data_IF_739967065154
#
_entry.id   IF_739967065154
#
_cell.length_a   1.000
_cell.length_b   1.000
_cell.length_c   1.000
_cell.angle_alpha   90.00
_cell.angle_beta   90.00
_cell.angle_gamma   90.00
#
_symmetry.space_group_name_H-M   'P 1'
#
loop_
_entity.id
_entity.type
_entity.pdbx_description
1 polymer ?
#
# COMPACT_ATOMS: atom_id res chain seq x y z
N UNK A 1 31.84 -35.28 37.78
CA UNK A 1 30.54 -34.97 37.33
C UNK A 1 30.47 -33.61 37.83
N UNK A 2 30.68 -32.49 37.23
CA UNK A 2 29.87 -32.47 35.79
C UNK A 2 28.46 -31.64 36.60
N UNK A 3 28.10 -30.39 36.28
CA UNK A 3 27.88 -30.00 35.20
C UNK A 3 27.81 -28.51 35.58
N UNK A 4 27.74 -27.95 34.34
CA UNK A 4 28.09 -26.49 34.30
C UNK A 4 26.95 -24.98 34.45
N UNK A 5 27.47 -23.99 34.73
CA UNK A 5 27.05 -22.45 34.62
C UNK A 5 25.92 -22.27 33.23
N UNK A 6 25.16 -21.66 33.34
CA UNK A 6 24.74 -20.42 32.63
C UNK A 6 23.27 -19.56 32.86
N UNK A 7 23.08 -18.60 33.16
CA UNK A 7 21.67 -17.42 32.95
C UNK A 7 21.39 -17.51 31.85
N UNK A 8 20.38 -17.54 31.26
CA UNK A 8 20.18 -17.13 30.08
C UNK A 8 19.24 -15.99 30.41
N UNK A 9 19.34 -14.16 30.10
CA UNK A 9 19.17 -13.77 29.46
C UNK A 9 18.36 -13.50 28.46
N UNK A 10 17.39 -13.35 27.91
CA UNK A 10 16.42 -13.48 27.06
C UNK A 10 16.41 -12.17 26.42
N UNK A 11 17.57 -11.55 25.68
CA UNK A 11 17.59 -10.57 24.44
C UNK A 11 17.31 -10.66 23.48
N UNK A 12 15.35 -10.36 23.63
CA UNK A 12 15.01 -10.28 22.41
C UNK A 12 15.40 -8.93 21.38
N UNK A 13 16.41 -9.56 20.59
CA UNK A 13 17.11 -8.38 19.66
C UNK A 13 15.90 -8.39 18.22
N UNK A 14 15.12 -7.59 18.64
CA UNK A 14 14.28 -7.10 17.46
C UNK A 14 15.02 -6.49 16.43
N UNK A 15 15.65 -6.83 15.42
CA UNK A 15 15.95 -6.34 14.55
C UNK A 15 14.63 -6.30 13.85
N UNK A 16 14.72 -5.15 13.58
CA UNK A 16 13.35 -4.55 12.48
C UNK A 16 13.79 -4.68 10.85
N UNK A 17 13.64 -5.76 10.97
CA UNK A 17 13.95 -5.79 8.92
C UNK A 17 12.88 -5.34 8.30
N UNK A 18 12.79 -4.51 7.58
CA UNK A 18 11.77 -4.21 6.64
C UNK A 18 11.13 -5.74 5.79
N UNK A 19 10.16 -6.38 6.46
CA UNK A 19 8.85 -7.39 6.13
C UNK A 19 8.29 -6.62 4.94
N UNK A 20 9.33 -6.77 4.54
CA UNK A 20 8.51 -6.58 2.90
C UNK A 20 7.34 -7.81 2.28
N UNK A 21 6.51 -8.18 2.82
CA UNK A 21 5.64 -9.10 2.83
C UNK A 21 4.97 -8.56 1.15
N UNK A 22 5.17 -9.98 0.19
CA UNK A 22 4.31 -9.34 -0.68
C UNK A 22 3.03 -9.93 -1.22
N UNK A 23 2.07 -8.61 -0.98
CA UNK A 23 0.65 -8.43 -1.10
C UNK A 23 0.48 -9.75 -2.24
N UNK A 24 -0.60 -10.29 -1.84
CA UNK A 24 -1.07 -11.43 -2.62
C UNK A 24 -2.49 -11.09 -2.29
N UNK A 25 -2.67 -10.03 -3.63
CA UNK A 25 -4.21 -9.75 -4.48
C UNK A 25 -4.79 -11.10 -4.71
N UNK A 26 -6.23 -11.33 -4.10
CA UNK A 26 -7.02 -12.54 -5.06
C UNK A 26 -6.81 -11.96 -6.71
N UNK A 27 -6.46 -13.21 -7.46
CA UNK A 27 -6.50 -12.90 -9.04
C UNK A 27 -7.53 -11.73 -9.35
N UNK A 28 -8.61 -11.95 -9.07
CA UNK A 28 -9.82 -11.02 -8.70
C UNK A 28 -9.14 -9.24 -8.66
N UNK A 29 -9.00 -9.51 -7.40
CA UNK A 29 -8.72 -8.15 -6.80
C UNK A 29 -7.28 -7.37 -7.93
N UNK A 30 -6.41 -7.85 -8.33
CA UNK A 30 -5.06 -8.13 -8.97
C UNK A 30 -5.62 -7.69 -10.40
N UNK A 31 -6.43 -8.23 -10.86
CA UNK A 31 -7.03 -7.55 -12.69
C UNK A 31 -8.08 -6.21 -11.82
N UNK A 32 -9.11 -6.19 -10.89
CA UNK A 32 -9.80 -5.05 -11.13
C UNK A 32 -8.82 -3.67 -11.20
N UNK A 33 -7.35 -4.04 -10.00
CA UNK A 33 -6.54 -2.86 -9.88
C UNK A 33 -5.81 -2.70 -11.27
N UNK A 34 -5.32 -3.63 -12.06
CA UNK A 34 -4.93 -3.39 -13.71
C UNK A 34 -5.72 -2.29 -14.49
N UNK A 35 -6.96 -2.99 -14.36
CA UNK A 35 -7.68 -2.09 -15.25
C UNK A 35 -8.51 -0.81 -15.01
N UNK A 36 -8.07 -0.26 -13.30
CA UNK A 36 -8.21 1.13 -12.99
C UNK A 36 -6.97 1.50 -13.40
N UNK A 37 -5.90 1.02 -13.18
CA UNK A 37 -4.65 1.85 -13.86
C UNK A 37 -4.25 1.65 -15.16
N UNK A 38 -4.90 0.55 -16.06
CA UNK A 38 -5.11 1.57 -17.52
C UNK A 38 -5.82 2.07 -17.99
N UNK A 39 -6.94 2.46 -16.96
CA UNK A 39 -7.69 3.50 -17.68
C UNK A 39 -7.00 4.65 -17.23
N UNK A 40 -6.55 5.09 -16.21
CA UNK A 40 -5.84 6.08 -15.56
C UNK A 40 -4.58 6.48 -16.63
N UNK A 41 -3.99 5.73 -16.96
CA UNK A 41 -2.79 5.93 -18.27
C UNK A 41 -3.50 6.41 -19.80
N UNK A 42 -4.89 5.69 -19.86
CA UNK A 42 -5.61 6.21 -21.26
C UNK A 42 -5.77 7.98 -20.80
N UNK A 43 -6.50 8.11 -19.96
CA UNK A 43 -6.37 9.42 -19.13
C UNK A 43 -5.29 10.69 -18.84
N UNK A 44 -4.14 9.92 -18.69
CA UNK A 44 -2.63 10.50 -18.94
C UNK A 44 -2.52 10.92 -20.03
N UNK A 45 -2.67 9.47 -21.40
CA UNK A 45 -2.19 10.23 -22.78
C UNK A 45 -3.20 10.89 -23.51
N UNK A 46 -4.36 11.30 -22.98
CA UNK A 46 -5.68 12.15 -23.04
C UNK A 46 -5.16 13.85 -22.86
N UNK A 47 -4.95 13.92 -21.31
CA UNK A 47 -4.21 15.46 -21.61
C UNK A 47 -2.57 15.26 -21.97
N UNK A 48 -2.07 14.52 -22.11
CA UNK A 48 -0.81 14.96 -23.13
C UNK A 48 -1.49 15.62 -24.75
N UNK A 49 -2.46 14.82 -25.38
CA UNK A 49 -2.99 15.01 -26.12
C UNK A 49 -3.53 16.26 -26.50
N UNK A 50 -4.42 17.01 -25.48
CA UNK A 50 -4.95 18.11 -24.79
C UNK A 50 -4.04 19.47 -25.02
N UNK A 51 -2.88 19.01 -24.38
CA UNK A 51 -1.67 20.10 -24.18
C UNK A 51 -1.22 20.31 -25.35
N UNK A 52 -0.79 19.15 -26.44
CA UNK A 52 -0.54 19.35 -27.80
C UNK A 52 -1.21 20.40 -28.58
N UNK A 53 -2.99 20.18 -28.37
CA UNK A 53 -3.97 20.80 -29.18
C UNK A 53 -4.17 22.13 -28.52
N UNK A 54 -3.14 22.38 -27.64
CA UNK A 54 -3.13 23.75 -27.13
C UNK A 54 -4.85 24.47 -26.64
N UNK A 55 -5.54 23.22 -25.96
CA UNK A 55 -6.29 23.25 -24.95
C UNK A 55 -6.95 24.38 -24.22
N UNK A 56 -8.07 24.74 -23.24
CA UNK A 56 -7.90 25.78 -22.76
C UNK A 56 -7.23 24.99 -20.98
N UNK A 57 -6.50 25.78 -20.60
CA UNK A 57 -6.07 25.56 -18.93
C UNK A 57 -6.85 24.80 -17.76
N UNK A 58 -8.64 25.37 -17.93
CA UNK A 58 -9.51 24.88 -17.06
C UNK A 58 -9.48 23.51 -17.18
N UNK A 59 -9.59 23.12 -18.47
CA UNK A 59 -10.39 22.05 -18.90
C UNK A 59 -9.15 20.65 -18.57
N UNK A 60 -7.71 21.16 -18.74
CA UNK A 60 -6.78 20.38 -18.26
C UNK A 60 -7.19 19.89 -17.06
N UNK A 61 -7.19 20.68 -16.25
CA UNK A 61 -7.45 21.12 -14.57
C UNK A 61 -8.64 20.00 -14.18
N UNK A 62 -9.52 20.06 -14.64
CA UNK A 62 -10.61 19.05 -14.85
C UNK A 62 -9.78 17.65 -14.89
N UNK A 63 -9.21 17.52 -15.83
CA UNK A 63 -8.24 16.12 -16.19
C UNK A 63 -7.45 15.57 -15.19
N UNK A 64 -6.97 16.52 -14.73
CA UNK A 64 -6.14 16.25 -13.75
C UNK A 64 -6.98 15.71 -12.72
N UNK A 65 -7.92 16.69 -11.94
CA UNK A 65 -8.61 16.55 -10.69
C UNK A 65 -9.27 15.00 -11.18
N UNK A 66 -9.63 14.59 -11.92
CA UNK A 66 -10.08 13.03 -12.91
C UNK A 66 -9.08 12.09 -12.13
N UNK A 67 -8.03 12.57 -12.65
CA UNK A 67 -6.99 11.23 -12.99
C UNK A 67 -6.70 11.19 -11.04
N UNK A 68 -7.06 12.31 -10.33
CA UNK A 68 -6.46 12.52 -9.16
C UNK A 68 -7.46 11.61 -7.97
N UNK A 69 -8.72 11.63 -8.10
CA UNK A 69 -9.16 10.71 -7.69
C UNK A 69 -9.69 9.81 -8.07
N UNK A 70 -9.09 9.55 -9.50
CA UNK A 70 -9.18 7.52 -9.74
C UNK A 70 -7.76 7.22 -9.30
N UNK A 71 -6.66 7.85 -8.74
CA UNK A 71 -5.75 7.13 -8.03
C UNK A 71 -6.09 7.04 -6.57
N UNK A 72 -6.60 8.25 -5.71
CA UNK A 72 -7.23 8.06 -4.71
C UNK A 72 -7.66 6.61 -4.55
N UNK A 73 -8.67 6.64 -5.80
CA UNK A 73 -9.25 5.23 -5.33
C UNK A 73 -8.62 3.60 -5.86
N UNK A 74 -8.02 3.76 -6.19
CA UNK A 74 -6.76 2.58 -6.55
C UNK A 74 -6.20 2.55 -5.19
N UNK A 75 -5.85 3.23 -4.41
CA UNK A 75 -4.87 3.67 -3.58
C UNK A 75 -5.76 2.90 -2.22
N UNK A 76 -6.49 3.54 -2.02
CA UNK A 76 -7.81 3.08 -1.29
C UNK A 76 -8.15 1.29 -0.70
N UNK A 77 -8.74 1.16 -2.21
CA UNK A 77 -8.55 -0.57 -2.59
C UNK A 77 -7.67 -1.28 -2.07
N UNK A 78 -6.44 -1.08 -2.75
CA UNK A 78 -4.63 -1.83 -1.93
C UNK A 78 -4.75 -1.53 -0.88
N UNK A 79 -5.02 -0.11 -0.06
CA UNK A 79 -5.54 -0.41 1.46
C UNK A 79 -6.11 -1.38 2.25
N UNK A 80 -7.57 -0.70 1.78
CA UNK A 80 -8.09 -1.85 2.36
C UNK A 80 -8.18 -3.21 2.63
N UNK A 81 -7.89 -3.71 1.03
CA UNK A 81 -6.31 -5.07 0.86
C UNK A 81 -5.70 -5.30 2.08
N UNK A 82 -4.59 -4.57 2.34
CA UNK A 82 -3.51 -4.63 3.11
C UNK A 82 -4.03 -4.91 4.58
N UNK A 83 -5.00 -3.70 5.10
CA UNK A 83 -5.67 -3.85 6.32
C UNK A 83 -5.99 -5.01 6.76
N UNK A 84 -7.04 -5.71 5.65
CA UNK A 84 -7.68 -6.63 6.06
C UNK A 84 -6.84 -7.53 6.32
N UNK A 85 -5.98 -7.86 5.53
CA UNK A 85 -4.77 -9.27 5.22
C UNK A 85 -4.10 -9.23 7.05
N UNK A 86 -3.33 -7.79 6.83
CA UNK A 86 -2.85 -7.28 8.48
C UNK A 86 -3.56 -7.85 9.48
N UNK A 87 -4.67 -7.74 9.79
CA UNK A 87 -5.59 -7.59 10.91
C UNK A 87 -6.27 -9.14 10.97
N UNK A 88 -6.55 -10.07 9.57
CA UNK A 88 -6.32 -11.60 9.86
C UNK A 88 -5.07 -12.35 10.24
N UNK A 89 -4.12 -11.67 9.60
CA UNK A 89 -2.88 -12.13 10.38
C UNK A 89 -2.52 -12.17 11.82
N UNK A 90 -2.41 -11.26 12.23
CA UNK A 90 -2.68 -10.66 13.50
C UNK A 90 -3.72 -11.06 14.60
N UNK A 91 -4.35 -12.21 14.14
CA UNK A 91 -5.70 -12.50 14.67
C UNK A 91 -5.31 -14.01 14.83
N UNK A 92 -4.01 -14.33 13.96
CA UNK A 92 -4.04 -16.06 13.79
C UNK A 92 -2.66 -16.06 14.83
N UNK A 93 -1.34 -15.03 14.13
CA UNK A 93 -0.30 -15.40 14.79
C UNK A 93 -0.31 -14.88 16.04
N UNK A 94 -0.80 -14.42 16.54
CA UNK A 94 -0.81 -13.27 17.86
C UNK A 94 -0.16 -12.36 18.05
N UNK A 95 0.76 -11.91 16.89
CA UNK A 95 1.51 -10.91 15.87
C UNK A 95 0.57 -9.14 16.44
N UNK A 96 0.14 -9.06 16.86
CA UNK A 96 -0.78 -7.51 16.64
C UNK A 96 -0.07 -6.30 16.88
N UNK A 97 1.10 -6.29 17.73
CA UNK A 97 2.11 -5.41 17.95
C UNK A 97 2.59 -4.66 17.03
N UNK A 98 3.21 -5.74 16.11
CA UNK A 98 4.37 -5.89 14.39
C UNK A 98 3.17 -5.29 13.88
N UNK A 99 1.98 -5.77 13.51
CA UNK A 99 0.90 -5.75 12.14
C UNK A 99 0.37 -4.42 12.41
N UNK A 100 0.26 -4.17 13.61
CA UNK A 100 -0.49 -2.80 13.78
C UNK A 100 0.47 -1.45 13.50
N UNK A 101 2.31 -1.63 14.15
CA UNK A 101 3.14 -0.71 13.28
C UNK A 101 3.55 -0.54 11.79
N UNK A 102 3.31 -2.19 11.20
CA UNK A 102 3.03 -2.25 10.10
C UNK A 102 2.17 -1.52 8.98
N UNK A 103 0.29 -1.52 9.67
CA UNK A 103 -0.66 -0.61 9.39
C UNK A 103 0.29 1.01 9.54
N UNK A 104 0.11 1.50 10.99
CA UNK A 104 0.76 2.92 10.72
C UNK A 104 1.80 3.15 9.95
N UNK A 105 2.77 2.32 9.09
CA UNK A 105 3.83 3.22 8.23
C UNK A 105 3.24 2.87 7.11
N UNK A 106 2.18 1.98 6.96
CA UNK A 106 1.51 1.89 5.64
C UNK A 106 0.51 3.28 5.34
N UNK A 107 -0.23 3.51 6.49
CA UNK A 107 -0.85 5.01 6.70
C UNK A 107 -0.26 6.18 6.48
N UNK A 108 1.08 6.04 7.17
CA UNK A 108 2.29 7.22 7.29
C UNK A 108 2.44 7.62 5.80
N UNK A 109 2.76 6.18 4.77
CA UNK A 109 2.96 6.45 3.49
C UNK A 109 1.87 7.33 2.62
N UNK A 110 0.55 6.77 2.81
CA UNK A 110 -0.35 7.28 2.00
C UNK A 110 -0.82 8.51 2.08
N UNK A 111 -1.03 8.97 3.45
CA UNK A 111 -1.45 10.05 3.83
C UNK A 111 -0.37 10.85 4.37
N UNK A 112 1.00 11.82 3.01
CA UNK A 112 1.64 12.57 3.60
C UNK A 112 1.15 13.66 4.39
N UNK A 113 1.30 14.03 5.13
CA UNK A 113 0.94 15.57 6.53
C UNK A 113 1.74 16.68 5.40
#
# INVERSE_FOLDING_TARGET
MGIVNHGIEHHHNHQVENSSHGHIHSEESRRKVINRLSRIEGHVRGIKTMINEHRDCPEILIQIAAIRGALDRVARIILDEHLSECITRAAEDGTIDMEIEALKAALDRFLPS
#
